data_IF_673730232146
#
_entry.id   IF_673730232146
#
_cell.length_a   1.000
_cell.length_b   1.000
_cell.length_c   1.000
_cell.angle_alpha   90.00
_cell.angle_beta   90.00
_cell.angle_gamma   90.00
#
_symmetry.space_group_name_H-M   'P 1'
#
loop_
_entity.id
_entity.type
_entity.pdbx_description
1 polymer ?
#
# COMPACT_ATOMS: atom_id res chain seq x y z
N UNK A 1 24.32 4.48 5.74
CA UNK A 1 23.28 4.09 6.32
C UNK A 1 21.99 4.03 5.94
N UNK A 2 21.74 3.16 5.72
CA UNK A 2 20.73 1.91 5.07
C UNK A 2 19.33 2.17 5.87
N UNK A 3 18.50 3.06 5.77
CA UNK A 3 17.39 3.13 6.12
C UNK A 3 16.19 3.00 5.31
N UNK A 4 15.60 1.55 5.86
CA UNK A 4 14.57 0.92 5.10
C UNK A 4 13.46 1.83 5.25
N UNK A 5 13.15 2.94 3.57
CA UNK A 5 12.31 3.24 3.14
C UNK A 5 11.24 2.38 3.12
N UNK A 6 10.52 1.98 4.21
CA UNK A 6 9.24 2.09 4.59
C UNK A 6 8.48 2.87 3.94
N UNK A 7 7.90 2.40 2.65
CA UNK A 7 6.30 3.86 2.81
C UNK A 7 5.72 3.16 3.05
N UNK A 8 4.99 3.86 4.30
CA UNK A 8 3.93 3.61 5.01
C UNK A 8 2.67 4.24 4.37
N UNK A 9 1.90 3.94 3.40
CA UNK A 9 0.98 4.39 3.03
C UNK A 9 -0.29 4.72 4.27
N UNK A 10 0.35 5.23 4.89
CA UNK A 10 -1.02 5.64 6.09
C UNK A 10 -2.40 6.28 5.52
N UNK A 11 -3.10 5.81 5.44
CA UNK A 11 -4.75 6.76 5.17
C UNK A 11 -4.74 7.41 6.63
N UNK A 12 -4.86 8.86 6.87
CA UNK A 12 -5.06 9.43 7.86
C UNK A 12 -6.87 9.02 7.69
N UNK A 13 -7.60 8.23 8.07
CA UNK A 13 -8.84 9.00 8.27
C UNK A 13 -9.36 9.73 9.27
N UNK A 14 -9.05 11.28 8.95
CA UNK A 14 -9.02 12.32 9.69
C UNK A 14 -10.65 12.00 10.21
N UNK A 15 -10.82 11.44 11.24
CA UNK A 15 -11.48 11.36 12.40
C UNK A 15 -12.33 9.89 12.67
N UNK A 16 -11.85 9.68 14.22
CA UNK A 16 -11.86 8.62 15.30
C UNK A 16 -13.33 8.51 15.13
N UNK A 17 -14.03 7.17 15.45
CA UNK A 17 -15.18 6.63 15.87
C UNK A 17 -15.75 5.81 14.89
N UNK A 18 -15.87 4.63 14.76
CA UNK A 18 -16.74 3.71 13.47
C UNK A 18 -16.00 3.96 12.21
N UNK A 19 -14.95 2.95 11.87
CA UNK A 19 -15.31 2.42 10.51
C UNK A 19 -16.06 1.18 11.07
N UNK A 20 -17.22 1.26 10.04
CA UNK A 20 -18.57 0.20 10.97
C UNK A 20 -17.51 -1.16 10.14
N UNK A 21 -17.41 -2.45 10.91
CA UNK A 21 -17.24 -3.68 10.24
C UNK A 21 -17.68 -4.19 9.14
N UNK A 22 -18.58 -3.45 8.76
CA UNK A 22 -19.56 -4.24 7.67
C UNK A 22 -18.59 -3.06 6.37
N UNK A 23 -17.98 -2.35 6.63
CA UNK A 23 -17.44 -2.12 5.48
C UNK A 23 -16.45 -3.06 4.33
N UNK A 24 -17.29 -3.33 2.89
CA UNK A 24 -15.73 -3.53 2.58
C UNK A 24 -14.89 -3.22 2.18
N UNK A 25 -13.74 -3.79 2.39
CA UNK A 25 -12.46 -3.64 1.66
C UNK A 25 -12.05 -4.43 0.43
N UNK A 26 -11.25 -3.64 -0.34
CA UNK A 26 -10.58 -4.26 -1.39
C UNK A 26 -9.24 -3.91 -1.40
N UNK A 27 -8.29 -4.59 -1.77
CA UNK A 27 -7.01 -4.55 -2.03
C UNK A 27 -6.73 -5.82 -3.43
N UNK A 28 -6.22 -5.06 -4.72
CA UNK A 28 -5.99 -5.20 -6.07
C UNK A 28 -4.59 -4.89 -6.01
N UNK A 29 -4.11 -6.32 -7.37
CA UNK A 29 -3.10 -5.20 -7.95
C UNK A 29 -3.72 -4.83 -9.42
N UNK A 30 -3.51 -4.24 -10.57
CA UNK A 30 -3.50 -3.81 -12.25
C UNK A 30 -2.12 -3.82 -12.10
N UNK A 31 -2.11 -4.23 -13.78
CA UNK A 31 -1.13 -4.02 -14.66
C UNK A 31 0.38 -3.95 -14.05
N UNK A 32 0.44 -5.34 -13.05
CA UNK A 32 1.52 -5.56 -12.56
C UNK A 32 2.82 -4.60 -11.59
N UNK A 33 2.14 -3.39 -11.39
CA UNK A 33 3.15 -2.49 -10.86
C UNK A 33 1.90 -1.51 -9.95
N UNK A 34 0.57 -1.31 -9.97
CA UNK A 34 -0.54 -0.80 -10.11
C UNK A 34 -1.56 -1.54 -8.71
N UNK A 35 -0.97 -0.83 -7.37
CA UNK A 35 -1.76 -1.42 -5.97
C UNK A 35 -3.00 -0.75 -5.71
N UNK A 36 -4.32 -0.97 -6.19
CA UNK A 36 -5.68 -0.38 -5.81
C UNK A 36 -6.22 -0.80 -4.60
N UNK A 37 -6.65 0.18 -3.77
CA UNK A 37 -6.96 0.25 -3.00
C UNK A 37 -8.37 1.02 -2.58
N UNK A 38 -9.64 -0.05 -2.83
CA UNK A 38 -10.86 0.54 -2.80
C UNK A 38 -11.66 -0.14 -1.30
N UNK A 39 -13.10 0.74 -1.36
CA UNK A 39 -14.08 0.04 -0.58
C UNK A 39 -15.54 0.97 0.25
N UNK A 40 -15.90 0.56 0.29
CA UNK A 40 -17.43 0.64 0.62
C UNK A 40 -18.09 1.33 1.85
N UNK A 41 -17.82 2.55 2.14
CA UNK A 41 -18.65 2.53 3.61
C UNK A 41 -20.31 2.52 3.45
N UNK A 42 -20.19 1.93 3.99
CA UNK A 42 -22.19 1.74 4.17
C UNK A 42 -22.46 2.33 5.17
N UNK A 43 -23.68 3.22 4.67
CA UNK A 43 -24.23 4.39 6.11
C UNK A 43 -25.52 2.99 6.87
N UNK A 44 -25.07 3.82 8.77
CA UNK A 44 -25.69 2.97 9.41
C UNK A 44 -27.58 3.25 9.54
N UNK A 45 -28.05 2.33 9.24
CA UNK A 45 -29.19 2.17 9.29
C UNK A 45 -29.94 3.26 10.75
N UNK A 46 -29.96 4.23 10.55
CA UNK A 46 -30.68 5.13 11.94
C UNK A 46 -32.13 4.53 11.98
N UNK A 47 -32.45 4.38 13.63
CA UNK A 47 -33.86 3.85 13.67
C UNK A 47 -34.88 4.70 13.29
N UNK A 48 -35.90 3.90 12.76
CA UNK A 48 -36.85 5.31 11.52
C UNK A 48 -37.29 6.50 12.86
N UNK A 49 -37.35 5.85 14.15
CA UNK A 49 -38.06 6.89 14.87
C UNK A 49 -36.79 7.94 15.23
N UNK A 50 -35.63 8.00 15.16
CA UNK A 50 -34.85 8.90 15.10
C UNK A 50 -34.15 9.54 13.84
N UNK A 51 -34.52 11.61 13.71
CA UNK A 51 -34.17 12.11 12.88
C UNK A 51 -32.85 12.72 12.96
N UNK A 52 -32.63 12.13 12.08
CA UNK A 52 -31.13 12.68 11.66
C UNK A 52 -30.95 14.66 11.56
N UNK A 53 -30.42 15.43 12.46
CA UNK A 53 -30.41 16.62 12.25
C UNK A 53 -29.22 17.10 11.54
N UNK A 54 -28.15 16.41 11.20
CA UNK A 54 -26.89 16.49 10.55
C UNK A 54 -25.71 15.40 10.63
N UNK A 55 -25.31 15.03 9.25
CA UNK A 55 -24.59 13.91 9.29
C UNK A 55 -22.96 14.87 8.53
N UNK A 56 -22.22 14.54 9.10
CA UNK A 56 -20.98 15.05 8.60
C UNK A 56 -20.01 13.92 7.96
N UNK A 57 -20.25 12.61 8.23
CA UNK A 57 -19.68 11.79 7.38
C UNK A 57 -20.06 11.20 6.41
N UNK A 58 -19.24 11.46 5.15
CA UNK A 58 -19.61 10.69 3.75
C UNK A 58 -19.58 9.03 4.11
N UNK A 59 -21.20 8.81 3.13
CA UNK A 59 -20.86 6.96 3.01
C UNK A 59 -20.78 7.26 1.45
N UNK A 60 -20.03 6.08 1.21
CA UNK A 60 -19.81 6.20 -0.29
C UNK A 60 -18.74 4.90 -0.37
N UNK A 61 -18.34 4.79 -1.97
CA UNK A 61 -17.25 4.13 -2.53
C UNK A 61 -15.92 5.13 -2.87
N UNK A 62 -14.98 4.17 -2.10
CA UNK A 62 -13.54 5.24 -2.18
C UNK A 62 -12.57 4.23 -3.03
N UNK A 63 -11.76 4.88 -3.73
CA UNK A 63 -11.03 3.92 -4.54
C UNK A 63 -9.28 5.40 -4.58
N UNK A 64 -8.46 4.45 -4.00
CA UNK A 64 -6.98 4.97 -4.13
C UNK A 64 -5.94 4.49 -5.43
N UNK A 65 -5.32 4.71 -5.97
CA UNK A 65 -4.27 3.72 -7.14
C UNK A 65 -2.84 3.93 -6.82
N UNK A 66 -2.19 3.30 -6.08
CA UNK A 66 -0.62 3.68 -6.00
C UNK A 66 0.45 3.09 -7.60
N UNK A 67 1.15 3.59 -7.88
CA UNK A 67 2.29 3.20 -8.71
C UNK A 67 3.27 3.21 -7.66
N UNK A 68 3.46 1.44 -7.69
CA UNK A 68 4.80 0.72 -7.48
C UNK A 68 6.10 0.96 -7.93
N UNK A 69 7.11 1.35 -7.18
CA UNK A 69 8.55 1.16 -8.01
C UNK A 69 8.75 -0.21 -8.91
N UNK A 70 9.81 -0.33 -9.73
CA UNK A 70 10.20 -1.88 -10.61
C UNK A 70 11.13 -2.62 -9.12
N UNK A 71 11.66 -1.96 -8.42
CA UNK A 71 12.35 -2.90 -7.43
C UNK A 71 11.04 -3.16 -6.05
N UNK A 72 9.71 -2.87 -6.35
CA UNK A 72 9.16 -3.37 -5.26
C UNK A 72 8.68 -5.21 -5.59
N UNK A 73 8.91 -6.10 -4.05
CA UNK A 73 8.73 -7.66 -4.05
C UNK A 73 7.11 -7.23 -4.13
N UNK A 74 6.58 -8.12 -5.54
CA UNK A 74 4.87 -7.74 -4.88
C UNK A 74 4.60 -9.28 -4.27
N UNK A 75 4.91 -10.15 -4.05
CA UNK A 75 4.97 -11.32 -3.51
C UNK A 75 5.22 -11.27 -2.20
N UNK A 76 5.80 -10.30 -1.29
CA UNK A 76 6.08 -10.31 -0.15
C UNK A 76 4.94 -8.56 0.32
N UNK A 77 3.40 -8.74 -0.31
CA UNK A 77 2.33 -7.65 0.18
C UNK A 77 2.46 -8.15 1.36
N UNK A 78 2.24 -7.02 2.32
CA UNK A 78 1.53 -7.62 3.69
C UNK A 78 0.39 -6.41 4.24
N UNK A 79 -0.45 -6.80 4.41
CA UNK A 79 -1.71 -5.76 4.97
C UNK A 79 -2.18 -5.90 6.11
N UNK A 80 -2.34 -4.75 6.60
CA UNK A 80 -2.76 -4.85 8.10
C UNK A 80 -3.89 -4.01 8.41
N UNK A 81 -5.14 -3.92 9.33
CA UNK A 81 -5.91 -3.04 9.46
C UNK A 81 -6.45 -3.15 11.35
N UNK A 82 -5.68 -1.82 11.71
CA UNK A 82 -6.27 -1.78 13.35
C UNK A 82 -7.06 -0.43 13.71
N UNK A 83 -7.71 -0.49 14.54
CA UNK A 83 -8.58 0.89 14.53
C UNK A 83 -8.69 1.56 13.25
N UNK A 84 -9.60 1.12 12.60
CA UNK A 84 -9.83 1.73 11.14
C UNK A 84 -8.34 2.27 10.35
N UNK A 85 -7.44 2.31 10.69
CA UNK A 85 -6.20 2.29 9.99
C UNK A 85 -5.55 1.12 9.08
N UNK A 86 -5.81 1.03 7.33
CA UNK A 86 -5.12 -0.57 6.87
C UNK A 86 -3.45 0.61 6.66
N UNK A 87 -2.67 -0.32 7.00
CA UNK A 87 -1.27 -0.27 7.06
C UNK A 87 -1.22 -1.18 5.63
N UNK A 88 -0.08 -0.91 4.58
CA UNK A 88 0.13 -1.77 3.48
C UNK A 88 2.00 -1.57 3.85
N UNK A 89 2.38 -2.86 3.53
CA UNK A 89 4.25 -2.83 3.53
C UNK A 89 4.10 -3.96 2.19
N UNK A 90 5.09 -3.03 1.38
CA UNK A 90 5.94 -3.50 0.48
C UNK A 90 6.97 -3.83 0.38
N UNK A 91 7.58 -5.20 0.34
CA UNK A 91 8.98 -5.14 0.50
C UNK A 91 9.50 -4.78 -0.99
N UNK A 92 11.11 -4.07 -0.93
CA UNK A 92 12.02 -4.16 -1.54
C UNK A 92 12.80 -5.30 -2.00
N UNK A 93 13.18 -5.28 -3.67
CA UNK A 93 13.85 -6.11 -4.04
C UNK A 93 15.58 -6.02 -3.65
N UNK A 94 16.33 -6.42 -2.99
CA UNK A 94 17.68 -5.78 -2.91
C UNK A 94 18.03 -5.32 -4.06
N UNK A 95 19.17 -4.64 -4.46
CA UNK A 95 19.70 -4.27 -5.52
C UNK A 95 21.07 -5.58 -6.11
N UNK A 96 21.17 -6.03 -6.93
CA UNK A 96 22.15 -6.80 -7.62
C UNK A 96 23.71 -6.74 -6.44
N UNK A 97 23.68 -7.83 -6.47
CA UNK A 97 25.77 -7.30 -5.60
C UNK A 97 26.64 -6.91 -6.50
N UNK A 98 27.39 -5.67 -6.54
CA UNK A 98 28.21 -5.32 -7.10
C UNK A 98 28.78 -6.06 -8.16
N UNK A 99 29.22 -6.40 -9.45
CA UNK A 99 30.12 -7.43 -10.21
C UNK A 99 31.34 -7.34 -9.78
N UNK A 100 31.92 -8.07 -8.90
CA UNK A 100 33.34 -8.20 -9.21
C UNK A 100 33.90 -8.20 -10.26
N UNK A 101 35.35 -6.95 -9.89
CA UNK A 101 36.06 -6.63 -11.05
C UNK A 101 36.41 -7.72 -11.55
N UNK A 102 36.84 -7.89 -12.77
CA UNK A 102 37.35 -9.47 -13.74
C UNK A 102 38.32 -8.64 -14.17
N UNK A 103 39.88 -9.17 -12.83
CA UNK A 103 41.10 -9.23 -14.06
C UNK A 103 41.25 -9.84 -15.20
N UNK A 104 41.58 -8.95 -16.25
CA UNK A 104 41.91 -10.15 -17.48
C UNK A 104 43.37 -9.70 -17.52
N UNK A 105 43.95 -10.74 -17.48
CA UNK A 105 46.13 -10.68 -17.95
C UNK A 105 46.24 -10.76 -19.11
N UNK A 106 46.96 -9.69 -19.59
CA UNK A 106 47.32 -9.25 -20.96
C UNK A 106 48.74 -9.92 -21.05
N UNK A 107 48.63 -11.31 -21.58
CA UNK A 107 50.11 -12.08 -22.52
C UNK A 107 50.60 -10.73 -23.01
N UNK A 108 52.35 -10.63 -23.12
CA UNK A 108 52.53 -10.01 -24.16
C UNK A 108 53.78 -10.84 -25.13
N UNK A 109 53.47 -11.00 -26.34
CA UNK A 109 53.87 -11.63 -27.36
C UNK A 109 55.03 -10.73 -27.97
N UNK A 110 56.47 -11.44 -27.87
CA UNK A 110 57.79 -10.41 -28.49
C UNK A 110 57.54 -10.70 -29.78
N UNK A 111 57.61 -9.92 -31.01
CA UNK A 111 57.32 -10.24 -32.27
C UNK A 111 59.50 -10.63 -32.56
#
# INVERSE_FOLDING_TARGET
>A
MDFPLFQILSFPDELEKSLNPQSQKIVQMENDNVLVIGGTRKREETDPQVKCIRMERNSGTFMRKFTLPQNSNLDKITASCVDGVLTLIVAKIPPPEPAKPRTIEVTTGRN
#
